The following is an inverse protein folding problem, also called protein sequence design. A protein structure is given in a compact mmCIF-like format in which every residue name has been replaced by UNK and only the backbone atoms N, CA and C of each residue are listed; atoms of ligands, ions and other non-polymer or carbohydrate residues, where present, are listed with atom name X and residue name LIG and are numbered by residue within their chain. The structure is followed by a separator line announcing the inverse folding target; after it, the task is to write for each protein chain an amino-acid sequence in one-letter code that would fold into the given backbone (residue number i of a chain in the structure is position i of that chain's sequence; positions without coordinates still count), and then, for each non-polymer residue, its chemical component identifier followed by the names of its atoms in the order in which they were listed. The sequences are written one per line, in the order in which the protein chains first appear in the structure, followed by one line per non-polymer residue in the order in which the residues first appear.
data_IF_379558481302
#
_entry.id   IF_379558481302
#
_cell.length_a   1.000
_cell.length_b   1.000
_cell.length_c   1.000
_cell.angle_alpha   90.00
_cell.angle_beta   90.00
_cell.angle_gamma   90.00
#
_symmetry.space_group_name_H-M   'P 1'
#
loop_
_entity.id
_entity.type
_entity.pdbx_description
1 polymer ?
#
# COMPACT_ATOMS: atom_id res chain seq x y z
N UNK A 1 18.86 45.82 -14.18
CA UNK A 1 17.56 45.87 -13.96
C UNK A 1 17.66 44.35 -14.98
N UNK A 2 17.81 42.71 -13.69
CA UNK A 2 18.07 41.47 -14.55
C UNK A 2 16.48 41.35 -14.34
N UNK A 3 15.64 40.87 -15.27
CA UNK A 3 14.34 40.32 -14.96
C UNK A 3 14.66 38.94 -15.79
N UNK A 4 14.88 37.86 -15.08
CA UNK A 4 14.90 36.41 -15.03
C UNK A 4 13.12 35.84 -14.97
N UNK A 5 12.12 35.93 -16.02
CA UNK A 5 10.89 35.04 -15.76
C UNK A 5 10.56 33.94 -16.10
N UNK A 6 10.47 33.10 -15.49
CA UNK A 6 10.69 31.70 -15.57
C UNK A 6 9.50 31.58 -17.01
N UNK A 7 9.97 30.89 -18.32
CA UNK A 7 9.26 29.90 -19.24
C UNK A 7 9.13 28.91 -19.75
N UNK A 8 9.49 27.88 -18.31
CA UNK A 8 9.19 26.29 -18.62
C UNK A 8 8.11 26.34 -17.47
N UNK A 9 7.05 26.41 -17.72
CA UNK A 9 5.82 26.04 -16.82
C UNK A 9 5.00 25.19 -17.71
N UNK A 10 5.45 24.00 -17.59
CA UNK A 10 4.06 23.15 -18.42
C UNK A 10 3.84 22.71 -19.74
N UNK A 11 4.22 21.90 -20.20
CA UNK A 11 4.04 21.25 -21.60
C UNK A 11 3.66 19.70 -20.63
N UNK A 12 3.11 19.67 -19.91
CA UNK A 12 2.51 18.68 -19.45
C UNK A 12 0.90 18.52 -19.39
N UNK A 13 0.19 19.02 -20.56
CA UNK A 13 -1.13 18.50 -20.75
C UNK A 13 -1.61 17.44 -20.21
N UNK A 14 -2.21 17.47 -19.23
CA UNK A 14 -2.52 16.59 -17.74
C UNK A 14 -3.68 15.54 -19.08
N UNK A 15 -3.50 14.64 -19.52
CA UNK A 15 -4.28 13.68 -20.11
C UNK A 15 -5.23 12.85 -18.70
N UNK A 16 -6.23 13.99 -18.30
CA UNK A 16 -6.39 13.40 -17.44
C UNK A 16 -7.73 12.48 -17.80
N UNK A 17 -8.20 12.00 -18.57
CA UNK A 17 -9.28 10.93 -18.08
C UNK A 17 -8.21 9.53 -18.78
N UNK A 18 -8.10 8.73 -17.73
CA UNK A 18 -8.28 7.19 -17.23
C UNK A 18 -7.41 6.90 -16.50
N UNK A 19 -7.06 7.31 -15.41
CA UNK A 19 -6.07 6.74 -14.38
C UNK A 19 -6.78 7.22 -12.66
N UNK A 20 -7.94 7.14 -12.82
CA UNK A 20 -8.40 6.72 -10.86
C UNK A 20 -8.45 5.64 -10.58
N UNK A 21 -8.84 5.73 -9.17
CA UNK A 21 -8.71 4.34 -8.39
C UNK A 21 -10.15 3.96 -8.72
N UNK A 22 -10.07 3.11 -9.39
CA UNK A 22 -11.53 2.15 -9.96
C UNK A 22 -12.73 2.17 -8.86
N UNK A 23 -13.53 3.03 -8.57
CA UNK A 23 -14.53 3.05 -8.23
C UNK A 23 -15.13 1.44 -7.74
N UNK A 24 -15.76 1.27 -5.93
CA UNK A 24 -16.49 -0.43 -5.53
C UNK A 24 -17.37 -0.18 -6.62
N UNK A 25 -18.14 0.81 -7.25
CA UNK A 25 -19.34 0.07 -8.14
C UNK A 25 -18.93 0.07 -9.60
N UNK A 26 -17.89 0.26 -10.00
CA UNK A 26 -17.42 0.33 -11.74
C UNK A 26 -16.41 -1.24 -11.74
N UNK A 27 -16.53 -1.67 -10.57
CA UNK A 27 -16.18 -3.32 -10.72
C UNK A 27 -16.16 -3.73 -12.09
N UNK A 28 -15.57 -4.51 -12.93
CA UNK A 28 -16.27 -5.50 -13.93
C UNK A 28 -17.17 -6.62 -12.99
N UNK A 29 -18.48 -7.46 -13.61
CA UNK A 29 -18.85 -8.46 -13.06
C UNK A 29 -18.15 -9.20 -12.39
N UNK A 30 -18.51 -10.17 -11.55
CA UNK A 30 -17.87 -11.41 -11.47
C UNK A 30 -18.03 -12.82 -12.79
N UNK A 31 -16.84 -13.02 -13.00
CA UNK A 31 -16.45 -14.15 -14.36
C UNK A 31 -17.37 -15.54 -13.61
N UNK A 32 -18.69 -15.39 -13.55
CA UNK A 32 -19.35 -16.46 -13.06
C UNK A 32 -19.62 -17.76 -14.00
N UNK A 33 -20.04 -16.74 -15.29
CA UNK A 33 -20.51 -17.43 -16.66
C UNK A 33 -19.65 -18.17 -17.61
N UNK A 34 -18.34 -17.76 -17.25
CA UNK A 34 -17.00 -18.53 -17.51
C UNK A 34 -16.99 -19.85 -18.07
N UNK A 35 -18.09 -20.67 -16.49
CA UNK A 35 -18.09 -21.98 -16.33
C UNK A 35 -19.18 -22.60 -16.55
N UNK A 36 -19.28 -23.63 -17.33
CA UNK A 36 -20.54 -24.46 -17.62
C UNK A 36 -20.21 -25.82 -16.88
N UNK A 37 -20.93 -26.58 -15.86
CA UNK A 37 -20.97 -27.87 -15.18
C UNK A 37 -20.33 -28.73 -15.95
N UNK A 38 -20.90 -28.36 -17.21
CA UNK A 38 -19.87 -30.27 -18.00
C UNK A 38 -18.43 -29.80 -18.44
N UNK A 39 -17.99 -28.91 -18.37
CA UNK A 39 -16.78 -28.64 -18.49
C UNK A 39 -15.45 -29.23 -16.98
N UNK A 40 -16.15 -29.12 -16.29
CA UNK A 40 -15.65 -29.54 -14.86
C UNK A 40 -15.64 -30.93 -14.37
N UNK A 41 -14.77 -31.70 -13.86
CA UNK A 41 -14.44 -32.52 -12.75
C UNK A 41 -14.17 -31.93 -11.25
N UNK A 42 -15.37 -32.47 -10.92
CA UNK A 42 -15.12 -32.51 -9.36
C UNK A 42 -15.02 -33.72 -8.54
N UNK A 43 -13.78 -33.18 -7.19
CA UNK A 43 -13.24 -33.97 -7.13
C UNK A 43 -13.12 -33.79 -5.13
N UNK A 44 -13.47 -34.85 -4.21
CA UNK A 44 -13.38 -34.31 -2.94
C UNK A 44 -12.19 -35.17 -2.04
N UNK A 45 -11.69 -34.08 -1.50
CA UNK A 45 -10.46 -35.03 -0.42
C UNK A 45 -10.58 -34.52 1.20
N UNK A 46 -9.90 -35.56 1.33
CA UNK A 46 -9.40 -35.68 3.05
C UNK A 46 -9.04 -34.29 3.36
N UNK A 47 -8.99 -33.76 4.06
CA UNK A 47 -8.04 -31.97 4.45
C UNK A 47 -6.67 -32.68 4.90
N UNK A 48 -6.12 -33.74 4.67
CA UNK A 48 -4.94 -33.91 5.03
C UNK A 48 -4.34 -34.70 6.67
N UNK A 49 -2.97 -35.09 6.59
CA UNK A 49 -2.74 -35.45 7.80
C UNK A 49 -1.85 -34.13 8.60
N UNK A 50 -2.53 -33.13 8.58
CA UNK A 50 -1.56 -31.78 8.49
C UNK A 50 -1.98 -31.24 10.26
N UNK A 51 -1.25 -30.17 10.95
CA UNK A 51 -1.63 -29.61 12.33
C UNK A 51 -3.15 -29.16 11.30
N UNK A 52 -4.05 -29.54 12.55
CA UNK A 52 -5.58 -29.71 12.36
C UNK A 52 -6.70 -30.39 12.96
N UNK A 53 -7.58 -30.10 13.51
CA UNK A 53 -8.74 -30.66 13.95
C UNK A 53 -9.25 -31.83 13.46
N UNK A 54 -9.19 -32.81 14.07
CA UNK A 54 -10.15 -34.21 13.85
C UNK A 54 -11.03 -34.22 12.93
N UNK A 55 -12.19 -32.99 13.00
CA UNK A 55 -13.22 -33.21 12.15
C UNK A 55 -12.54 -32.42 10.52
N UNK A 56 -11.18 -31.83 10.54
CA UNK A 56 -10.75 -31.31 9.54
C UNK A 56 -9.90 -32.58 8.46
N UNK A 57 -9.44 -33.04 9.23
CA UNK A 57 -8.40 -34.06 9.10
C UNK A 57 -9.55 -35.29 8.33
N UNK A 58 -10.45 -35.78 9.45
CA UNK A 58 -11.42 -37.02 9.12
C UNK A 58 -12.87 -36.48 7.72
N UNK A 59 -12.56 -35.69 7.90
CA UNK A 59 -13.79 -35.42 6.92
C UNK A 59 -13.28 -34.48 5.36
N UNK A 60 -14.18 -35.45 4.58
CA UNK A 60 -14.59 -35.22 2.79
C UNK A 60 -14.59 -33.96 2.69
N UNK A 61 -14.06 -32.91 3.16
CA UNK A 61 -14.82 -31.26 2.85
C UNK A 61 -13.96 -30.54 1.80
N UNK A 62 -13.12 -30.87 1.60
CA UNK A 62 -11.91 -30.14 0.76
C UNK A 62 -12.25 -30.58 -0.71
N UNK A 63 -12.47 -29.72 -1.42
CA UNK A 63 -13.18 -29.75 -3.05
C UNK A 63 -11.76 -29.66 -3.96
N UNK A 64 -11.14 -29.94 -4.82
CA UNK A 64 -10.88 -29.92 -5.79
C UNK A 64 -11.56 -30.13 -6.81
N UNK A 65 -11.54 -28.76 -8.15
CA UNK A 65 -11.81 -28.68 -9.18
C UNK A 65 -11.08 -28.41 -10.74
N UNK A 66 -11.63 -29.44 -11.25
CA UNK A 66 -10.22 -29.35 -12.67
C UNK A 66 -11.46 -28.81 -13.99
N UNK A 67 -10.80 -27.59 -14.18
CA UNK A 67 -11.07 -27.68 -15.72
C UNK A 67 -11.08 -28.39 -16.87
N UNK A 68 -11.46 -29.24 -17.59
CA UNK A 68 -11.23 -30.17 -18.65
C UNK A 68 -10.58 -29.51 -19.74
N UNK A 69 -10.60 -28.70 -20.47
CA UNK A 69 -10.42 -27.78 -21.27
C UNK A 69 -9.00 -27.06 -21.13
N UNK A 70 -9.14 -26.28 -20.25
CA UNK A 70 -7.76 -25.61 -19.79
C UNK A 70 -6.79 -26.59 -19.20
N UNK A 71 -7.07 -27.52 -18.51
CA UNK A 71 -6.65 -28.76 -17.64
C UNK A 71 -6.26 -27.77 -16.51
N UNK A 72 -7.04 -26.69 -15.82
CA UNK A 72 -6.40 -25.97 -14.70
C UNK A 72 -7.33 -26.34 -13.49
N UNK A 73 -6.29 -26.97 -11.89
CA UNK A 73 -6.70 -27.21 -11.24
C UNK A 73 -6.45 -26.21 -10.22
N UNK A 74 -7.80 -25.95 -9.14
CA UNK A 74 -8.03 -25.15 -7.76
C UNK A 74 -8.54 -25.92 -6.95
N UNK A 75 -7.99 -26.59 -5.45
CA UNK A 75 -8.48 -26.57 -4.72
C UNK A 75 -8.93 -25.94 -3.71
N UNK A 76 -9.78 -25.83 -2.56
CA UNK A 76 -10.71 -25.02 -1.95
C UNK A 76 -11.17 -25.90 -0.79
N UNK A 77 -10.21 -25.16 0.70
CA UNK A 77 -10.67 -25.66 1.78
C UNK A 77 -10.81 -24.68 3.03
N UNK A 78 -11.58 -24.21 2.70
CA UNK A 78 -11.87 -22.88 3.50
C UNK A 78 -12.93 -22.60 4.66
N UNK A 79 -14.04 -23.91 4.57
CA UNK A 79 -14.88 -24.00 5.80
C UNK A 79 -15.10 -25.69 6.02
N UNK A 80 -16.05 -25.87 7.20
CA UNK A 80 -16.18 -27.41 7.41
C UNK A 80 -17.38 -27.76 6.23
N UNK A 81 -17.51 -26.72 5.59
CA UNK A 81 -18.86 -27.84 4.66
C UNK A 81 -18.60 -27.36 3.32
N UNK A 82 -18.94 -28.54 2.87
CA UNK A 82 -18.35 -29.24 1.47
C UNK A 82 -19.22 -28.37 0.19
N UNK A 83 -20.37 -27.74 0.49
CA UNK A 83 -21.12 -27.12 -0.09
C UNK A 83 -20.49 -25.49 -0.21
N UNK A 84 -20.03 -25.45 0.96
CA UNK A 84 -19.87 -23.74 0.63
C UNK A 84 -18.13 -24.40 0.09
N UNK A 85 -17.28 -24.61 0.55
CA UNK A 85 -16.18 -25.41 -0.28
C UNK A 85 -16.10 -25.41 -1.92
N UNK A 86 -17.17 -26.07 -2.29
CA UNK A 86 -17.84 -26.44 -3.78
C UNK A 86 -17.97 -25.08 -4.71
N UNK A 87 -18.92 -24.02 -3.65
CA UNK A 87 -19.46 -22.68 -4.34
C UNK A 87 -18.04 -21.48 -4.05
N UNK A 88 -17.25 -21.70 -3.25
CA UNK A 88 -15.81 -21.17 -3.20
C UNK A 88 -15.00 -21.35 -4.45
N UNK A 89 -15.00 -22.54 -4.44
CA UNK A 89 -13.63 -23.08 -5.09
C UNK A 89 -14.23 -22.80 -6.96
N UNK A 90 -15.36 -23.20 -7.24
CA UNK A 90 -16.36 -22.11 -8.49
C UNK A 90 -16.02 -20.94 -8.95
N UNK A 91 -15.98 -20.10 -7.63
CA UNK A 91 -15.36 -18.90 -8.03
C UNK A 91 -14.14 -18.86 -8.25
N UNK A 92 -13.17 -19.09 -7.47
CA UNK A 92 -12.44 -19.14 -7.73
C UNK A 92 -11.17 -19.72 -8.84
N UNK A 93 -12.02 -20.50 -9.52
CA UNK A 93 -11.49 -20.89 -11.06
C UNK A 93 -11.80 -20.07 -11.69
N UNK A 94 -13.12 -19.74 -11.57
CA UNK A 94 -13.82 -18.27 -12.65
C UNK A 94 -12.82 -17.60 -12.79
N UNK A 95 -12.41 -17.14 -11.53
CA UNK A 95 -11.49 -16.12 -11.23
C UNK A 95 -10.11 -16.37 -12.24
N UNK A 96 -9.68 -17.69 -12.31
CA UNK A 96 -8.32 -17.95 -12.49
C UNK A 96 -8.50 -18.19 -14.15
N UNK A 97 -9.87 -18.53 -14.97
CA UNK A 97 -10.24 -18.34 -16.30
C UNK A 97 -10.44 -17.11 -16.61
N UNK A 98 -11.37 -16.46 -16.22
CA UNK A 98 -10.56 -14.76 -16.26
C UNK A 98 -9.35 -13.96 -16.60
N UNK A 99 -8.46 -14.71 -15.52
CA UNK A 99 -6.84 -14.34 -15.82
C UNK A 99 -6.56 -14.72 -16.75
N UNK A 100 -6.93 -15.93 -17.21
CA UNK A 100 -6.05 -16.48 -18.16
C UNK A 100 -6.72 -15.96 -19.72
N UNK A 101 -8.29 -16.03 -19.76
CA UNK A 101 -8.37 -15.28 -21.03
C UNK A 101 -8.32 -13.69 -21.53
N UNK A 102 -8.41 -12.93 -20.49
CA UNK A 102 -8.26 -11.88 -20.43
C UNK A 102 -7.07 -11.10 -19.14
N UNK A 103 -6.04 -11.89 -19.93
CA UNK A 103 -4.98 -10.94 -18.81
C UNK A 103 -4.98 -9.03 -19.24
N UNK A 104 -4.75 -9.12 -17.74
CA UNK A 104 -4.89 -6.79 -17.63
C UNK A 104 -6.11 -6.14 -17.45
N UNK A 105 -6.89 -6.84 -18.31
CA UNK A 105 -8.72 -6.58 -18.26
C UNK A 105 -9.23 -7.04 -17.01
N UNK A 106 -9.03 -8.44 -16.63
CA UNK A 106 -9.57 -9.48 -16.02
C UNK A 106 -9.71 -8.45 -13.99
N UNK A 107 -10.98 -9.19 -13.56
CA UNK A 107 -11.15 -8.70 -12.68
C UNK A 107 -10.33 -8.25 -11.30
N UNK A 108 -9.11 -9.59 -11.36
CA UNK A 108 -8.34 -9.79 -10.15
C UNK A 108 -7.34 -8.56 -10.74
N UNK A 109 -7.06 -8.20 -11.56
CA UNK A 109 -5.84 -7.20 -12.20
C UNK A 109 -6.28 -5.58 -11.54
N UNK A 110 -7.81 -5.53 -12.08
CA UNK A 110 -8.39 -4.44 -11.47
C UNK A 110 -8.39 -3.94 -10.06
N UNK A 111 -8.84 -5.50 -9.76
CA UNK A 111 -8.34 -5.28 -7.81
C UNK A 111 -7.02 -5.47 -7.72
N UNK A 112 -6.16 -5.54 -8.10
CA UNK A 112 -4.75 -5.46 -7.27
C UNK A 112 -4.45 -4.71 -8.23
N UNK A 113 -4.67 -3.52 -9.17
CA UNK A 113 -4.28 -2.30 -9.73
C UNK A 113 -4.29 -1.39 -8.43
N UNK A 114 -5.90 -1.04 -8.30
CA UNK A 114 -6.21 -0.78 -7.07
C UNK A 114 -6.08 -0.58 -5.42
N UNK A 115 -5.40 -2.14 -5.04
CA UNK A 115 -4.89 -2.11 -3.92
C UNK A 115 -3.35 -1.39 -3.90
N UNK A 116 -3.02 -1.30 -5.30
CA UNK A 116 -1.72 -1.17 -5.42
C UNK A 116 -1.96 0.82 -5.16
N UNK A 117 -2.58 1.16 -6.02
CA UNK A 117 -2.82 2.54 -5.88
C UNK A 117 -3.12 2.82 -4.68
N UNK A 118 -4.07 2.36 -4.03
CA UNK A 118 -4.88 2.73 -2.25
C UNK A 118 -3.28 2.63 -1.94
N UNK A 119 -2.58 1.62 -1.64
CA UNK A 119 -1.46 1.43 -0.91
C UNK A 119 -0.38 2.84 -1.41
N UNK A 120 0.00 3.10 -2.58
CA UNK A 120 0.82 4.48 -2.85
C UNK A 120 0.26 5.30 -2.00
N UNK A 121 -1.41 5.85 -2.35
CA UNK A 121 -2.10 6.74 -1.69
C UNK A 121 -1.70 6.90 -0.46
N UNK A 122 -1.85 6.15 0.48
CA UNK A 122 -1.72 5.99 2.05
C UNK A 122 -0.04 6.37 2.11
N UNK A 123 0.71 5.73 1.84
CA UNK A 123 2.17 5.88 1.97
C UNK A 123 2.67 7.43 1.76
N UNK A 124 2.83 8.00 0.39
CA UNK A 124 2.28 9.06 0.10
C UNK A 124 1.58 10.19 1.08
N UNK A 125 0.12 10.18 1.59
CA UNK A 125 0.23 10.59 2.65
C UNK A 125 1.00 10.95 3.93
N UNK A 126 1.54 9.61 4.56
CA UNK A 126 1.98 9.22 5.80
C UNK A 126 3.48 10.42 5.40
N UNK A 127 4.10 9.74 4.12
CA UNK A 127 5.43 10.58 4.19
C UNK A 127 5.31 11.77 3.62
N UNK A 128 3.98 13.26 3.31
CA UNK A 128 3.86 13.90 3.39
C UNK A 128 3.59 14.80 5.06
N UNK A 129 2.86 13.87 6.10
CA UNK A 129 3.04 14.24 7.20
C UNK A 129 4.22 14.24 8.08
N UNK A 130 5.12 13.08 7.85
CA UNK A 130 6.38 12.74 8.91
C UNK A 130 7.39 13.88 8.23
N UNK A 131 7.17 14.47 6.94
CA UNK A 131 7.93 14.92 6.25
C UNK A 131 7.47 16.25 6.80
N UNK A 132 6.68 16.88 7.43
CA UNK A 132 6.22 18.39 7.65
C UNK A 132 6.30 18.62 8.57
N UNK A 133 6.40 17.11 9.88
CA UNK A 133 7.22 17.21 11.06
C UNK A 133 8.57 17.26 11.30
N UNK A 134 9.19 16.69 10.65
CA UNK A 134 11.05 16.69 10.29
C UNK A 134 10.95 18.27 10.08
N UNK A 135 10.25 18.62 8.77
CA UNK A 135 10.87 20.20 8.60
C UNK A 135 10.11 21.44 9.54
N UNK A 136 9.31 21.05 10.32
CA UNK A 136 9.03 22.14 11.64
C UNK A 136 9.97 21.93 12.75
N UNK A 137 10.35 20.57 13.19
CA UNK A 137 11.60 20.06 14.20
C UNK A 137 12.77 20.81 13.73
N UNK A 138 13.31 20.51 12.42
CA UNK A 138 14.65 21.30 11.78
C UNK A 138 14.27 23.02 11.73
N UNK A 139 13.52 23.39 11.68
CA UNK A 139 13.32 24.85 12.09
C UNK A 139 13.31 25.07 13.34
N UNK A 140 12.49 24.49 13.86
CA UNK A 140 12.64 25.21 15.62
C UNK A 140 14.26 24.81 16.16
N UNK A 141 14.97 24.09 15.45
CA UNK A 141 16.25 23.60 16.06
C UNK A 141 17.07 24.89 15.71
N UNK A 142 16.98 25.42 14.68
CA UNK A 142 17.63 26.50 13.48
C UNK A 142 17.54 27.69 14.23
N UNK A 143 15.73 27.88 14.61
CA UNK A 143 15.59 29.23 15.29
C UNK A 143 16.45 29.05 16.72
N UNK A 144 16.31 28.27 17.69
CA UNK A 144 16.96 27.77 18.77
C UNK A 144 17.78 28.34 18.75
N UNK A 145 18.94 27.71 17.60
CA UNK A 145 20.61 28.05 17.37
C UNK A 145 20.98 29.69 17.58
N UNK A 146 20.02 30.02 16.02
CA UNK A 146 20.35 31.09 16.20
C UNK A 146 19.79 32.11 17.56
N UNK A 147 18.93 31.93 18.12
CA UNK A 147 18.55 32.65 19.21
C UNK A 147 19.95 32.56 20.57
N UNK A 148 20.29 31.20 20.66
CA UNK A 148 21.69 31.11 21.39
C UNK A 148 22.96 32.02 20.66
N UNK A 149 23.30 31.85 19.69
CA UNK A 149 24.31 32.56 19.21
C UNK A 149 23.99 34.16 18.95
N UNK A 150 22.06 34.41 19.72
CA UNK A 150 22.31 36.15 19.63
C UNK A 150 22.26 36.68 20.95
N UNK A 151 22.09 35.21 21.86
CA UNK A 151 22.33 35.76 23.24
C UNK A 151 23.44 35.06 23.74
N UNK A 152 24.63 35.40 23.18
CA UNK A 152 25.91 35.81 22.84
C UNK A 152 25.99 37.15 23.88
N UNK A 153 25.38 37.09 24.81
CA UNK A 153 25.96 37.67 26.14
C UNK A 153 27.34 37.61 25.97
N UNK A 154 27.64 38.95 25.64
CA UNK A 154 29.30 39.25 25.68
C UNK A 154 29.64 38.73 26.68
N UNK A 155 30.67 37.40 27.01
CA UNK A 155 30.81 36.73 28.01
C UNK A 155 31.08 38.10 29.60
N UNK A 156 29.97 37.68 30.28
CA UNK A 156 30.35 38.36 31.58
C UNK A 156 31.28 38.58 32.43
N UNK A 157 32.37 37.55 31.96
CA UNK A 157 33.55 37.61 31.80
C UNK A 157 34.33 37.96 31.53
N UNK A 158 34.22 38.32 30.35
CA UNK A 158 34.76 39.92 29.69
C UNK A 158 34.77 41.01 30.14
N UNK A 159 33.93 41.10 30.39
CA UNK A 159 33.41 42.72 30.62
C UNK A 159 33.69 42.69 32.45
N UNK A 160 33.69 41.70 33.30
CA UNK A 160 34.50 41.69 34.25
C UNK A 160 35.70 42.20 34.06
N UNK A 161 36.75 41.06 33.39
CA UNK A 161 38.16 41.46 33.38
C UNK A 161 38.20 42.70 32.90
N UNK A 162 37.56 43.44 32.22
CA UNK A 162 38.31 44.88 31.87
C UNK A 162 38.23 46.02 32.91
N UNK A 163 36.76 45.72 33.74
CA UNK A 163 36.47 46.27 35.32
C UNK A 163 37.53 46.12 35.96
N UNK A 164 38.21 44.95 36.35
CA UNK A 164 39.50 44.96 36.93
C UNK A 164 40.34 45.48 36.87
N UNK A 165 41.03 45.55 35.12
CA UNK A 165 41.93 46.17 34.48
C UNK A 165 41.77 47.32 34.61
N UNK A 166 40.36 48.65 34.94
CA UNK A 166 40.68 50.11 35.02
C UNK A 166 40.44 49.99 36.29
N UNK A 167 40.07 49.25 37.34
CA UNK A 167 40.39 49.34 38.93
C UNK A 167 41.46 49.16 39.31
N UNK A 168 42.62 48.81 38.87
CA UNK A 168 44.17 48.23 38.95
C UNK A 168 44.62 49.60 38.69
N UNK A 169 44.22 51.00 37.88
CA UNK A 169 45.06 51.72 37.35
C UNK A 169 45.38 53.00 38.43
N UNK A 170 44.33 53.00 39.66
CA UNK A 170 44.46 54.29 40.30
C UNK A 170 44.71 53.78 41.57
N UNK A 171 46.16 52.93 41.45
CA UNK A 171 47.01 52.86 43.41
C UNK A 171 47.72 52.99 42.84
#
# INVERSE_FOLDING_TARGET
MSSRINLFRSLFTSNSLKYGIPKKNKLPPRPKHLIKEEDIEEKFLHGGRGPGGQKINKTNSKVQLTHIPTGMVVSCQATRSQEQNRAIAREKLALKLDDFYNPGTSRNAVLMERAQKVKQSKSKKSNRKYKKVEDENIQKQMELSKLEESLNIKDIDDEFDDFIKNAKVDL
#
